data_IF_129407246842
#
_entry.id   IF_129407246842
#
_cell.length_a   1.000
_cell.length_b   1.000
_cell.length_c   1.000
_cell.angle_alpha   90.00
_cell.angle_beta   90.00
_cell.angle_gamma   90.00
#
_symmetry.space_group_name_H-M   'P 1'
#
loop_
_entity.id
_entity.type
_entity.pdbx_description
1 polymer ?
#
# COMPACT_ATOMS: atom_id res chain seq x y z
N UNK A 1 -17.99 22.33 36.19
CA UNK A 1 -18.56 21.88 34.97
C UNK A 1 -18.34 21.13 33.92
N UNK A 2 -18.56 19.75 34.09
CA UNK A 2 -17.51 18.93 33.35
C UNK A 2 -18.10 18.54 32.09
N UNK A 3 -17.28 19.14 31.09
CA UNK A 3 -17.67 18.78 29.78
C UNK A 3 -17.31 17.61 28.95
N UNK A 4 -18.22 16.71 29.07
CA UNK A 4 -17.99 15.64 28.49
C UNK A 4 -18.15 15.56 26.92
N UNK A 5 -16.95 15.63 26.69
CA UNK A 5 -16.63 15.31 24.48
C UNK A 5 -17.25 14.14 24.75
N UNK A 6 -18.59 13.74 24.63
CA UNK A 6 -18.73 12.64 23.73
C UNK A 6 -17.51 12.08 22.45
N UNK A 7 -17.27 11.07 22.83
CA UNK A 7 -16.44 10.39 22.34
C UNK A 7 -17.16 9.33 21.41
N UNK A 8 -18.55 9.44 21.26
CA UNK A 8 -19.31 8.17 20.91
C UNK A 8 -19.23 8.88 19.22
N UNK A 9 -18.85 8.10 18.29
CA UNK A 9 -19.25 8.80 16.41
C UNK A 9 -20.96 9.01 17.01
N UNK A 10 -20.87 10.43 16.28
CA UNK A 10 -22.67 10.81 16.22
C UNK A 10 -23.47 9.88 14.81
N UNK A 11 -22.80 9.03 14.62
CA UNK A 11 -23.70 8.37 13.30
C UNK A 11 -23.65 6.54 13.97
N UNK A 12 -24.52 5.74 13.98
CA UNK A 12 -23.50 4.50 14.37
C UNK A 12 -22.83 3.96 13.54
N UNK A 13 -21.78 3.16 13.95
CA UNK A 13 -20.74 2.29 13.14
C UNK A 13 -21.08 1.56 11.94
N UNK A 14 -22.62 0.77 11.97
CA UNK A 14 -23.69 0.19 11.04
C UNK A 14 -23.96 0.86 9.35
N UNK A 15 -24.02 2.45 10.02
CA UNK A 15 -24.57 3.01 9.08
C UNK A 15 -23.45 3.90 8.38
N UNK A 16 -21.99 4.07 8.67
CA UNK A 16 -21.12 4.81 8.13
C UNK A 16 -20.41 3.74 7.28
N UNK A 17 -20.61 2.29 7.77
CA UNK A 17 -19.72 1.28 7.15
C UNK A 17 -20.97 1.19 6.06
N UNK A 18 -22.23 1.19 5.74
CA UNK A 18 -22.93 0.81 5.22
C UNK A 18 -22.47 2.23 3.97
N UNK A 19 -22.46 3.60 4.40
CA UNK A 19 -22.18 4.56 3.41
C UNK A 19 -20.75 4.32 2.73
N UNK A 20 -19.45 4.06 3.13
CA UNK A 20 -18.56 3.79 2.72
C UNK A 20 -18.91 2.79 1.33
N UNK A 21 -19.30 1.76 1.87
CA UNK A 21 -19.59 0.91 0.40
C UNK A 21 -20.66 1.27 -0.88
N UNK A 22 -21.52 2.04 -0.41
CA UNK A 22 -22.67 2.54 -1.24
C UNK A 22 -21.67 3.62 -2.16
N UNK A 23 -20.73 4.46 -1.41
CA UNK A 23 -19.75 5.21 -2.19
C UNK A 23 -18.75 4.53 -2.94
N UNK A 24 -18.33 3.42 -2.62
CA UNK A 24 -17.42 2.63 -3.31
C UNK A 24 -18.10 2.17 -4.52
N UNK A 25 -19.48 1.60 -4.23
CA UNK A 25 -20.16 1.17 -5.31
C UNK A 25 -20.30 2.48 -6.44
N UNK A 26 -20.55 3.33 -6.26
CA UNK A 26 -20.56 4.74 -7.22
C UNK A 26 -19.29 4.91 -7.47
N UNK A 27 -18.46 4.77 -6.93
CA UNK A 27 -16.92 5.06 -7.88
C UNK A 27 -17.07 3.44 -8.37
N UNK A 28 -16.95 2.90 -8.43
CA UNK A 28 -17.24 1.53 -9.45
C UNK A 28 -18.04 1.73 -10.41
N UNK A 29 -19.25 2.18 -10.68
CA UNK A 29 -20.04 2.76 -11.80
C UNK A 29 -19.99 3.70 -12.21
N UNK A 30 -19.60 4.99 -11.51
CA UNK A 30 -18.91 6.02 -12.17
C UNK A 30 -17.03 5.88 -12.50
N UNK A 31 -17.37 5.64 -13.93
CA UNK A 31 -16.24 5.31 -14.52
C UNK A 31 -15.52 6.62 -14.44
N UNK A 32 -16.44 8.12 -14.51
CA UNK A 32 -15.83 9.37 -14.72
C UNK A 32 -14.54 9.77 -13.91
N UNK A 33 -14.09 10.64 -14.19
CA UNK A 33 -13.25 11.80 -13.44
C UNK A 33 -13.85 11.96 -12.39
N UNK A 34 -13.79 11.98 -11.18
CA UNK A 34 -14.36 12.92 -9.69
C UNK A 34 -14.39 14.31 -10.25
N UNK A 35 -15.37 15.22 -9.82
CA UNK A 35 -15.12 16.66 -10.26
C UNK A 35 -14.12 16.90 -8.85
N UNK A 36 -13.12 18.22 -9.34
CA UNK A 36 -12.58 18.57 -8.00
C UNK A 36 -13.19 19.09 -7.06
N UNK A 37 -14.62 19.74 -7.28
CA UNK A 37 -15.11 20.31 -5.56
C UNK A 37 -15.23 18.78 -5.10
N UNK A 38 -15.53 17.41 -5.68
CA UNK A 38 -16.14 16.53 -4.71
C UNK A 38 -14.83 15.86 -4.10
N UNK A 39 -13.46 15.75 -4.58
CA UNK A 39 -12.24 15.90 -4.20
C UNK A 39 -12.11 16.37 -2.68
N UNK A 40 -12.25 17.59 -3.21
CA UNK A 40 -11.87 18.46 -2.09
C UNK A 40 -13.06 18.74 -0.78
N UNK A 41 -14.47 18.16 -1.23
CA UNK A 41 -15.12 17.89 0.11
C UNK A 41 -14.52 16.12 0.72
N UNK A 42 -14.04 15.22 0.08
CA UNK A 42 -13.72 13.83 -0.04
C UNK A 42 -12.76 14.21 0.51
N UNK A 43 -11.63 14.48 0.58
CA UNK A 43 -10.12 14.10 0.71
C UNK A 43 -10.25 14.93 2.51
N UNK A 44 -10.61 15.63 2.84
CA UNK A 44 -10.78 15.91 4.63
C UNK A 44 -11.55 14.72 5.30
N UNK A 45 -12.66 14.46 4.41
CA UNK A 45 -13.35 13.69 5.16
C UNK A 45 -12.87 12.04 5.48
N UNK A 46 -11.94 11.86 4.30
CA UNK A 46 -11.32 10.30 4.39
C UNK A 46 -9.91 10.17 4.98
N UNK A 47 -9.71 11.33 5.53
CA UNK A 47 -8.51 11.74 6.27
C UNK A 47 -9.26 11.49 7.95
N UNK A 48 -10.31 12.22 8.22
CA UNK A 48 -10.53 12.46 9.41
C UNK A 48 -11.21 10.78 9.69
N UNK A 49 -11.65 9.76 8.55
CA UNK A 49 -12.32 8.67 8.86
C UNK A 49 -11.27 7.69 9.19
N UNK A 50 -9.65 8.04 8.72
CA UNK A 50 -8.44 7.37 8.78
C UNK A 50 -8.52 7.89 10.33
N UNK A 51 -8.15 8.74 11.18
CA UNK A 51 -7.78 9.12 11.86
C UNK A 51 -8.69 8.26 12.97
N UNK A 52 -10.32 7.69 13.16
CA UNK A 52 -10.51 7.02 13.91
C UNK A 52 -9.61 5.72 14.67
N UNK A 53 -9.77 6.22 16.39
CA UNK A 53 -8.90 4.85 16.97
C UNK A 53 -9.84 3.76 16.37
N UNK A 54 -10.52 3.27 16.24
CA UNK A 54 -11.54 1.75 15.74
C UNK A 54 -12.07 1.66 14.62
N UNK A 55 -11.35 1.20 13.43
CA UNK A 55 -11.92 0.60 12.11
C UNK A 55 -11.52 -0.76 11.86
N UNK A 56 -12.76 -1.53 11.79
CA UNK A 56 -12.86 -2.60 11.55
C UNK A 56 -11.72 -3.15 10.31
N UNK A 57 -11.39 -4.57 10.23
CA UNK A 57 -10.26 -4.30 8.81
C UNK A 57 -11.17 -4.54 7.44
N UNK A 58 -12.38 -4.74 7.73
CA UNK A 58 -13.51 -4.80 6.30
C UNK A 58 -13.54 -3.27 6.37
N UNK A 59 -13.81 -2.35 7.17
CA UNK A 59 -14.16 -0.70 6.51
C UNK A 59 -12.81 -0.25 6.49
N UNK A 60 -11.43 -0.94 6.91
CA UNK A 60 -10.14 -0.17 6.76
C UNK A 60 -9.47 -0.88 5.31
N UNK A 61 -10.32 -2.01 5.09
CA UNK A 61 -10.14 -1.80 3.35
C UNK A 61 -10.99 -1.44 2.44
N UNK A 62 -12.29 -0.87 2.60
CA UNK A 62 -13.48 -0.16 1.69
C UNK A 62 -13.01 1.20 1.71
N UNK A 63 -11.98 1.39 3.24
CA UNK A 63 -11.51 2.90 2.97
C UNK A 63 -10.09 3.13 2.19
N UNK A 64 -9.55 2.43 2.21
CA UNK A 64 -8.28 2.42 1.48
C UNK A 64 -8.37 2.16 0.06
N UNK A 65 -9.52 1.62 -0.59
CA UNK A 65 -9.93 1.83 -1.55
C UNK A 65 -10.57 3.13 -2.44
N UNK A 66 -11.43 4.02 -1.46
CA UNK A 66 -12.00 5.02 -1.43
C UNK A 66 -10.55 6.12 -1.79
N UNK A 67 -9.52 5.81 -0.50
CA UNK A 67 -8.45 7.20 -0.31
C UNK A 67 -7.86 6.33 -1.98
N UNK A 68 -7.61 5.24 -2.64
CA UNK A 68 -6.78 5.23 -3.71
C UNK A 68 -7.61 5.63 -4.60
N UNK A 69 -8.85 5.81 -4.72
CA UNK A 69 -10.06 6.32 -5.62
C UNK A 69 -9.40 7.88 -5.59
N UNK A 70 -9.93 8.33 -4.31
CA UNK A 70 -9.65 9.87 -4.63
C UNK A 70 -7.92 10.57 -4.73
N UNK A 71 -6.49 9.73 -4.04
CA UNK A 71 -5.67 9.26 -4.64
C UNK A 71 -5.22 9.56 -5.88
N UNK A 72 -5.73 8.71 -6.71
CA UNK A 72 -5.80 8.26 -8.37
C UNK A 72 -6.06 9.85 -9.08
N UNK A 73 -7.39 10.27 -8.27
CA UNK A 73 -7.41 12.06 -8.75
C UNK A 73 -6.73 12.96 -8.64
N UNK A 74 -6.36 13.10 -7.56
CA UNK A 74 -5.29 13.83 -6.85
C UNK A 74 -3.58 14.05 -7.90
N UNK A 75 -3.59 13.10 -7.18
CA UNK A 75 -1.84 12.76 -8.23
C UNK A 75 -2.30 12.32 -9.80
N UNK A 76 -2.87 11.94 -10.54
CA UNK A 76 -3.00 11.22 -12.05
C UNK A 76 -4.07 12.32 -12.94
N UNK A 77 -4.87 13.01 -12.06
CA UNK A 77 -5.37 14.03 -12.63
C UNK A 77 -5.28 15.24 -12.36
N UNK A 78 -5.45 15.48 -11.09
CA UNK A 78 -4.84 16.94 -11.20
C UNK A 78 -3.41 17.18 -11.02
N UNK A 79 -2.73 16.19 -10.85
CA UNK A 79 -1.30 16.30 -10.99
C UNK A 79 -0.75 17.34 -9.73
N UNK A 80 -1.65 17.16 -8.80
CA UNK A 80 -1.15 17.92 -7.39
C UNK A 80 -1.08 16.80 -6.00
N UNK A 81 -0.30 17.24 -4.93
CA UNK A 81 0.23 16.45 -3.77
C UNK A 81 -0.60 16.71 -2.85
N UNK A 82 -1.17 15.51 -2.33
CA UNK A 82 -2.06 15.25 -1.59
C UNK A 82 -1.25 15.22 0.13
N UNK A 83 -0.76 16.42 0.76
CA UNK A 83 0.11 16.69 1.75
C UNK A 83 -0.62 16.07 3.35
N UNK A 84 -2.20 15.97 3.38
CA UNK A 84 -3.05 15.45 4.71
C UNK A 84 -2.53 13.89 5.06
N UNK A 85 -2.75 13.18 3.65
CA UNK A 85 -2.25 11.94 3.25
C UNK A 85 -0.69 11.49 3.81
N UNK A 86 -0.17 12.09 3.07
CA UNK A 86 1.29 12.12 3.86
C UNK A 86 1.34 12.09 5.22
N UNK A 87 0.58 13.40 5.54
CA UNK A 87 1.24 13.45 7.32
C UNK A 87 0.29 12.47 7.69
N UNK A 88 -0.75 11.80 7.51
CA UNK A 88 -1.08 11.07 8.40
C UNK A 88 -0.56 9.68 8.00
N UNK A 89 -0.03 9.27 7.32
CA UNK A 89 0.70 7.92 7.22
C UNK A 89 2.07 8.04 7.89
N UNK A 90 2.51 9.23 7.74
CA UNK A 90 4.41 9.45 8.55
C UNK A 90 4.09 9.29 9.77
N UNK A 91 3.49 10.08 10.05
CA UNK A 91 3.08 10.73 11.63
C UNK A 91 2.41 9.01 12.31
N UNK A 92 1.97 8.22 11.37
CA UNK A 92 1.22 7.04 12.34
C UNK A 92 2.00 6.14 12.03
N UNK A 93 3.29 5.65 11.52
CA UNK A 93 3.73 5.01 10.87
C UNK A 93 4.60 3.70 11.92
N UNK A 94 5.17 4.04 12.91
CA UNK A 94 5.53 3.00 13.80
C UNK A 94 3.77 2.72 15.02
N UNK A 95 2.85 3.45 15.30
CA UNK A 95 2.04 3.24 15.95
C UNK A 95 0.53 2.36 15.84
N UNK A 96 0.20 2.64 14.60
CA UNK A 96 -0.76 2.87 13.57
C UNK A 96 -0.19 1.35 12.35
N UNK A 97 1.10 0.65 12.28
CA UNK A 97 1.74 0.82 11.52
C UNK A 97 0.68 -0.13 10.63
N UNK A 98 0.03 -1.04 10.78
CA UNK A 98 -1.05 -1.96 10.32
C UNK A 98 -2.08 -1.22 8.96
N UNK A 99 -2.49 -0.29 10.06
CA UNK A 99 -3.77 0.62 9.65
C UNK A 99 -2.90 1.19 8.15
N UNK A 100 -1.60 2.22 8.58
CA UNK A 100 -0.98 3.02 7.53
C UNK A 100 -0.32 2.32 6.06
N UNK A 101 0.16 1.20 6.56
CA UNK A 101 0.41 0.26 5.69
C UNK A 101 -0.23 -0.37 4.40
N UNK A 102 -1.38 -0.58 5.10
CA UNK A 102 -2.91 -0.89 4.17
C UNK A 102 -3.05 0.07 3.38
N UNK A 103 -3.59 1.39 3.93
CA UNK A 103 -3.13 2.96 3.30
C UNK A 103 -2.30 2.73 1.89
N UNK A 104 -0.91 2.93 2.37
CA UNK A 104 0.03 3.08 1.68
C UNK A 104 0.03 1.99 0.66
N UNK A 105 -0.10 0.71 0.61
CA UNK A 105 -0.25 -0.35 -0.16
C UNK A 105 -1.28 -0.36 -1.52
N UNK A 106 -2.15 0.35 -0.97
CA UNK A 106 -3.20 0.66 -1.96
C UNK A 106 -3.61 1.38 -2.89
N UNK A 107 -2.13 2.19 -2.47
CA UNK A 107 -2.16 3.33 -3.54
C UNK A 107 -1.34 3.14 -4.98
N UNK A 108 -2.12 3.00 -6.11
CA UNK A 108 -1.83 1.94 -7.01
C UNK A 108 -1.26 2.94 -8.23
N UNK A 109 -1.32 4.45 -8.03
CA UNK A 109 -0.66 5.23 -9.18
C UNK A 109 0.51 5.83 -8.98
N UNK A 110 1.37 6.42 -10.06
CA UNK A 110 2.59 7.08 -9.85
C UNK A 110 2.10 7.92 -8.55
N UNK A 111 3.50 8.29 -8.06
CA UNK A 111 3.36 9.16 -6.39
C UNK A 111 4.31 10.58 -6.88
N UNK A 112 3.89 11.43 -6.26
CA UNK A 112 5.15 12.44 -6.50
C UNK A 112 6.36 12.18 -5.77
N UNK A 113 7.08 12.05 -6.42
CA UNK A 113 8.68 11.02 -5.51
C UNK A 113 9.47 12.20 -4.47
N UNK A 114 9.21 13.30 -5.09
CA UNK A 114 9.86 14.62 -3.94
C UNK A 114 9.05 15.14 -3.08
N UNK A 115 7.40 15.61 -3.46
CA UNK A 115 6.93 15.98 -2.54
C UNK A 115 6.25 15.27 -1.62
N UNK A 116 6.25 14.19 -1.98
CA UNK A 116 4.78 13.10 -1.30
C UNK A 116 6.05 12.29 -0.86
N UNK A 117 6.47 11.22 -1.57
CA UNK A 117 6.90 9.94 -1.05
C UNK A 117 8.54 10.28 -0.52
N UNK A 118 9.09 10.57 -0.87
CA UNK A 118 10.41 10.88 0.03
C UNK A 118 10.71 11.23 1.49
N UNK A 119 9.81 12.74 1.90
CA UNK A 119 8.98 12.65 3.07
C UNK A 119 8.57 11.90 3.40
N UNK A 120 7.91 10.55 2.79
CA UNK A 120 7.23 10.22 3.48
C UNK A 120 7.62 8.72 4.13
N UNK A 121 9.07 7.87 3.42
CA UNK A 121 9.97 7.16 3.42
C UNK A 121 10.61 7.21 4.70
N UNK A 122 10.87 8.65 5.19
CA UNK A 122 11.64 9.09 6.36
C UNK A 122 10.72 8.23 7.61
N UNK A 123 9.97 8.26 8.09
CA UNK A 123 9.16 7.77 8.85
C UNK A 123 8.45 5.92 8.29
N UNK A 124 7.95 5.76 7.04
CA UNK A 124 7.90 4.69 6.40
C UNK A 124 8.07 3.32 6.82
N UNK A 125 9.83 4.05 6.25
CA UNK A 125 10.44 3.12 5.54
C UNK A 125 11.28 2.24 6.86
N UNK A 126 11.83 3.12 7.65
CA UNK A 126 12.05 2.59 9.38
C UNK A 126 11.17 1.18 9.91
N UNK A 127 10.14 1.92 9.77
CA UNK A 127 8.90 0.69 10.50
C UNK A 127 8.11 -0.23 9.70
N UNK A 128 8.83 -0.39 8.63
CA UNK A 128 9.01 -1.62 7.49
C UNK A 128 10.04 -2.89 7.55
N UNK A 129 11.28 -1.92 7.54
CA UNK A 129 12.52 -2.63 8.10
C UNK A 129 12.33 -3.49 9.05
N UNK A 130 12.13 -2.60 10.46
CA UNK A 130 12.05 -3.18 11.65
C UNK A 130 11.29 -4.38 11.43
N UNK A 131 10.02 -4.17 10.98
CA UNK A 131 8.76 -5.33 10.74
C UNK A 131 9.78 -6.74 9.83
N UNK A 132 10.23 -6.09 9.00
CA UNK A 132 11.05 -7.52 8.37
C UNK A 132 11.98 -8.05 8.66
N UNK A 133 12.99 -7.64 9.97
CA UNK A 133 14.40 -8.04 10.78
C UNK A 133 13.55 -8.21 11.97
N UNK A 134 12.45 -7.88 12.96
CA UNK A 134 12.02 -8.17 14.10
C UNK A 134 12.33 -9.10 14.52
N UNK A 135 12.79 -9.96 14.86
CA UNK A 135 12.59 -11.83 15.72
C UNK A 135 11.24 -11.61 17.10
N UNK A 136 10.99 -10.78 17.13
CA UNK A 136 9.70 -10.77 18.26
C UNK A 136 8.36 -11.36 18.00
N UNK A 137 8.42 -12.53 18.52
CA UNK A 137 7.06 -13.29 17.98
C UNK A 137 5.70 -12.65 17.97
N UNK A 138 5.54 -11.49 18.66
CA UNK A 138 4.68 -10.06 18.56
C UNK A 138 3.97 -9.51 17.13
N UNK A 139 5.61 -9.66 16.74
CA UNK A 139 5.72 -8.85 15.26
C UNK A 139 5.17 -10.00 14.02
N UNK A 140 5.14 -11.16 14.24
CA UNK A 140 5.18 -12.03 12.94
C UNK A 140 3.87 -12.14 12.83
N UNK A 141 2.72 -11.34 12.86
CA UNK A 141 1.81 -11.38 12.45
C UNK A 141 1.80 -10.27 11.10
N UNK A 142 2.30 -8.98 11.51
CA UNK A 142 2.98 -8.02 10.67
C UNK A 142 4.07 -8.03 9.47
N UNK A 143 4.60 -9.07 9.73
CA UNK A 143 5.77 -9.26 8.66
C UNK A 143 5.06 -9.34 7.53
N UNK A 144 4.28 -10.46 6.76
CA UNK A 144 3.68 -10.32 5.43
C UNK A 144 3.07 -8.76 5.05
N UNK A 145 2.64 -7.98 6.03
CA UNK A 145 2.05 -6.73 5.43
C UNK A 145 3.29 -5.51 5.16
N UNK A 146 4.71 -5.98 6.36
CA UNK A 146 6.19 -4.92 6.10
C UNK A 146 6.24 -5.23 4.32
N UNK A 147 6.39 -6.56 4.15
CA UNK A 147 6.81 -7.27 2.80
C UNK A 147 6.36 -6.71 1.93
N UNK A 148 4.64 -6.51 1.55
CA UNK A 148 4.60 -5.48 0.72
C UNK A 148 3.91 -4.47 0.82
N UNK A 149 4.22 -3.58 2.17
CA UNK A 149 4.58 -2.37 1.97
C UNK A 149 6.08 -1.89 1.69
N UNK A 150 7.03 -2.86 1.92
CA UNK A 150 8.20 -2.59 1.09
C UNK A 150 8.70 -2.94 -0.30
N UNK A 151 7.72 -3.74 -1.08
CA UNK A 151 7.26 -3.87 -2.51
C UNK A 151 7.10 -2.99 -2.94
N UNK A 152 5.75 -2.19 -2.68
CA UNK A 152 5.53 -1.06 -2.81
C UNK A 152 6.00 0.35 -2.68
N UNK A 153 6.61 0.50 -1.75
CA UNK A 153 7.54 1.23 -1.55
C UNK A 153 8.95 1.28 -2.30
N UNK A 154 9.81 0.29 -2.95
CA UNK A 154 10.79 -0.02 -3.37
C UNK A 154 10.12 0.14 -4.59
N UNK A 155 9.42 0.12 -5.49
CA UNK A 155 8.44 0.27 -7.21
C UNK A 155 8.37 1.39 -7.15
N UNK A 156 7.90 2.46 -6.11
CA UNK A 156 7.59 4.38 -5.83
C UNK A 156 9.20 4.85 -5.63
N UNK A 157 9.99 3.90 -5.79
CA UNK A 157 11.29 4.81 -5.34
C UNK A 157 12.23 4.51 -6.29
N UNK A 158 12.01 3.77 -7.17
CA UNK A 158 13.04 3.63 -8.85
C UNK A 158 12.89 4.85 -9.41
N UNK A 159 12.11 5.57 -9.91
CA UNK A 159 12.11 6.83 -10.27
C UNK A 159 12.69 8.20 -9.76
N UNK A 160 12.96 8.17 -8.13
CA UNK A 160 13.15 9.03 -7.42
C UNK A 160 14.47 9.35 -7.13
N UNK A 161 15.16 10.89 -7.02
CA UNK A 161 16.40 11.10 -6.02
C UNK A 161 16.59 9.59 -5.51
N UNK A 162 15.66 9.40 -4.64
CA UNK A 162 16.40 8.49 -3.00
C UNK A 162 16.18 7.07 -3.97
N UNK A 163 16.24 6.29 -5.16
CA UNK A 163 16.54 4.93 -5.35
C UNK A 163 17.43 4.14 -4.81
N UNK A 164 18.60 5.15 -4.19
CA UNK A 164 19.99 4.43 -3.14
C UNK A 164 19.00 3.56 -2.08
N UNK A 165 17.56 3.45 -1.81
CA UNK A 165 17.26 3.51 -1.13
C UNK A 165 16.68 1.79 -1.12
N UNK A 166 16.55 1.53 -2.68
CA UNK A 166 15.70 0.59 -3.12
C UNK A 166 16.54 -0.43 -2.75
N UNK A 167 17.81 -0.79 -3.14
CA UNK A 167 18.61 -1.91 -2.98
C UNK A 167 19.07 -2.27 -1.47
N UNK A 168 19.14 -1.35 -0.42
CA UNK A 168 19.00 -1.91 0.73
C UNK A 168 17.24 -2.50 1.36
N UNK A 169 16.54 -1.87 0.87
CA UNK A 169 14.77 -2.77 0.86
C UNK A 169 14.96 -4.17 0.70
N UNK A 170 15.64 -3.37 -0.81
CA UNK A 170 15.13 -4.87 -1.82
C UNK A 170 15.84 -6.53 -0.87
N UNK A 171 17.14 -5.66 -0.65
CA UNK A 171 18.09 -7.17 0.34
C UNK A 171 17.15 -6.94 1.32
N UNK A 172 17.30 -6.42 2.26
CA UNK A 172 16.12 -6.68 3.58
C UNK A 172 15.14 -7.30 3.42
N UNK A 173 14.64 -7.51 2.44
CA UNK A 173 12.84 -8.01 1.97
C UNK A 173 13.33 -9.47 1.89
N UNK A 174 14.68 -9.73 0.99
CA UNK A 174 15.05 -10.77 0.49
C UNK A 174 15.71 -12.05 1.41
N UNK A 175 16.46 -11.10 2.80
CA UNK A 175 16.74 -12.04 3.65
C UNK A 175 15.84 -12.56 4.61
N UNK A 176 14.69 -11.68 4.92
CA UNK A 176 13.45 -11.97 5.69
C UNK A 176 12.50 -12.69 4.84
N UNK A 177 12.78 -13.75 3.97
CA UNK A 177 11.90 -14.73 2.88
C UNK A 177 12.13 -15.46 3.71
N UNK A 178 12.98 -16.58 4.32
CA UNK A 178 13.24 -17.40 5.62
C UNK A 178 12.14 -17.33 6.44
N UNK A 179 12.42 -16.18 6.80
CA UNK A 179 11.64 -15.85 8.11
C UNK A 179 9.75 -16.55 8.03
N UNK A 180 9.45 -15.35 6.90
CA UNK A 180 8.73 -15.32 6.09
C UNK A 180 8.03 -16.85 6.02
N UNK A 181 8.75 -18.18 5.10
CA UNK A 181 8.33 -19.24 5.17
C UNK A 181 8.26 -20.36 6.53
N UNK A 182 8.98 -19.44 7.54
CA UNK A 182 8.98 -20.34 8.67
C UNK A 182 7.52 -19.60 9.53
N UNK A 183 7.53 -18.75 9.46
CA UNK A 183 6.36 -18.23 9.96
C UNK A 183 4.78 -18.32 9.19
N UNK A 184 5.11 -19.39 7.77
CA UNK A 184 3.81 -19.34 7.35
C UNK A 184 3.14 -18.47 6.19
N UNK A 185 3.58 -17.21 6.82
CA UNK A 185 2.77 -15.50 5.85
C UNK A 185 3.20 -16.03 4.37
N UNK A 186 4.74 -16.59 4.15
CA UNK A 186 5.07 -15.82 2.75
C UNK A 186 4.30 -15.93 1.44
N UNK A 187 3.34 -16.99 1.67
CA UNK A 187 2.73 -17.68 0.14
C UNK A 187 1.51 -16.32 0.38
N UNK A 188 0.81 -15.88 1.62
CA UNK A 188 0.03 -14.60 1.64
C UNK A 188 0.68 -13.64 1.08
N UNK A 189 1.58 -13.40 1.74
CA UNK A 189 2.77 -12.31 1.63
C UNK A 189 2.62 -11.82 -0.56
N UNK A 190 2.89 -12.58 -0.82
CA UNK A 190 3.08 -12.89 -2.33
C UNK A 190 1.96 -13.12 -3.26
N UNK A 191 0.69 -13.52 -2.51
CA UNK A 191 -0.53 -13.01 -3.54
C UNK A 191 -0.80 -11.94 -2.80
N UNK A 192 -0.27 -11.05 -2.28
CA UNK A 192 -0.70 -9.41 -1.58
C UNK A 192 -0.18 -8.58 -2.30
N UNK A 193 1.89 -9.34 -2.91
CA UNK A 193 1.97 -8.53 -3.97
C UNK A 193 1.76 -8.78 -5.30
N UNK A 194 1.17 -10.11 -5.59
CA UNK A 194 0.53 -10.13 -7.34
C UNK A 194 -0.76 -9.34 -7.21
N UNK A 195 -1.72 -8.61 -6.14
CA UNK A 195 -2.52 -8.06 -6.03
C UNK A 195 -1.97 -6.37 -6.54
N UNK A 196 -0.85 -6.52 -5.72
CA UNK A 196 -0.11 -4.65 -5.98
C UNK A 196 0.63 -5.08 -7.58
N UNK A 197 1.40 -5.71 -8.02
CA UNK A 197 1.28 -5.90 -9.33
C UNK A 197 0.63 -5.45 -9.88
N UNK A 198 -0.30 -6.13 -10.16
CA UNK A 198 -1.50 -6.03 -11.14
C UNK A 198 -2.17 -4.97 -11.09
N UNK A 199 -2.29 -3.83 -10.05
CA UNK A 199 -3.13 -3.17 -9.79
C UNK A 199 -2.20 -1.87 -9.99
N UNK A 200 -0.99 -1.75 -10.61
CA UNK A 200 0.61 -0.85 -10.14
C UNK A 200 1.00 -1.27 -12.09
N UNK A 201 0.17 -2.13 -12.40
CA UNK A 201 1.20 -2.45 -13.88
C UNK A 201 0.67 -1.30 -15.18
N UNK A 202 0.00 -0.74 -15.39
CA UNK A 202 -0.27 0.42 -16.12
C UNK A 202 0.18 1.43 -15.92
N UNK A 203 1.23 1.69 -15.45
CA UNK A 203 1.90 2.81 -15.13
C UNK A 203 3.71 2.22 -15.29
N UNK A 204 3.44 1.10 -15.12
CA UNK A 204 5.17 0.39 -15.12
C UNK A 204 5.86 1.10 -16.71
N UNK A 205 6.95 1.44 -16.14
CA UNK A 205 7.94 1.64 -17.08
C UNK A 205 9.08 0.40 -17.05
N UNK A 206 10.26 0.11 -17.91
CA UNK A 206 10.96 -0.88 -18.16
C UNK A 206 12.06 -1.07 -16.53
N UNK A 207 12.14 0.15 -16.40
CA UNK A 207 12.66 0.19 -14.84
C UNK A 207 11.73 -0.77 -13.80
N UNK A 208 10.91 -0.50 -13.64
CA UNK A 208 9.52 -1.09 -12.70
C UNK A 208 9.59 -3.00 -13.07
N UNK A 209 9.18 -3.09 -14.19
CA UNK A 209 9.40 -4.50 -14.81
C UNK A 209 10.57 -4.70 -14.69
N UNK A 210 11.86 -4.76 -15.06
CA UNK A 210 13.00 -5.08 -14.33
C UNK A 210 13.15 -5.40 -13.06
N UNK A 211 12.87 -4.77 -12.28
CA UNK A 211 12.88 -4.47 -10.91
C UNK A 211 11.95 -5.59 -10.31
N UNK A 212 10.60 -5.47 -10.16
CA UNK A 212 9.83 -6.92 -10.17
C UNK A 212 10.37 -7.98 -10.24
N UNK A 213 10.76 -8.14 -12.43
CA UNK A 213 11.00 -9.62 -12.49
C UNK A 213 12.45 -10.36 -11.38
N UNK A 214 13.61 -9.12 -11.44
CA UNK A 214 14.49 -9.59 -11.02
C UNK A 214 14.25 -9.62 -9.28
N UNK A 215 13.47 -8.94 -8.53
CA UNK A 215 13.19 -9.47 -6.86
C UNK A 215 12.76 -11.02 -7.28
N UNK A 216 11.17 -10.87 -8.11
CA UNK A 216 10.49 -12.03 -7.82
C UNK A 216 11.53 -13.86 -8.62
N UNK A 217 12.70 -13.51 -9.35
CA UNK A 217 13.55 -14.40 -9.32
C UNK A 217 14.11 -14.37 -8.13
N UNK A 218 14.62 -13.72 -7.44
CA UNK A 218 15.61 -13.96 -6.33
C UNK A 218 15.13 -14.61 -5.00
N UNK A 219 13.81 -14.14 -5.52
CA UNK A 219 12.71 -14.74 -3.87
C UNK A 219 12.65 -16.04 -4.49
N UNK A 220 11.69 -16.25 -5.71
CA UNK A 220 12.09 -18.08 -5.86
C UNK A 220 13.40 -18.70 -6.20
N UNK A 221 14.72 -18.29 -5.64
CA UNK A 221 15.88 -18.84 -5.42
C UNK A 221 15.71 -19.34 -4.26
N UNK A 222 15.37 -18.99 -3.27
CA UNK A 222 15.27 -19.18 -2.22
C UNK A 222 13.79 -19.96 -1.36
N UNK A 223 12.69 -20.02 -2.12
CA UNK A 223 11.58 -20.28 -1.94
C UNK A 223 11.59 -22.10 -1.93
N UNK A 224 11.00 -22.64 -1.36
CA UNK A 224 11.47 -24.58 -1.37
C UNK A 224 9.59 -24.89 -1.71
N UNK A 225 8.87 -24.05 -1.55
CA UNK A 225 7.42 -25.19 -1.26
C UNK A 225 6.72 -24.35 -2.89
N UNK A 226 6.33 -25.07 -3.25
CA UNK A 226 5.36 -25.55 -5.10
C UNK A 226 4.54 -24.72 -5.47
N UNK A 227 3.90 -24.66 -3.97
CA UNK A 227 2.65 -23.54 -4.07
C UNK A 227 3.35 -22.05 -4.29
N UNK A 228 3.80 -21.77 -3.43
CA UNK A 228 4.57 -20.46 -3.15
C UNK A 228 5.14 -20.16 -4.96
N UNK A 229 6.05 -21.03 -5.52
CA UNK A 229 6.51 -21.05 -6.50
C UNK A 229 5.63 -20.15 -8.02
N UNK A 230 4.39 -21.47 -7.65
CA UNK A 230 3.37 -20.89 -8.64
C UNK A 230 2.48 -19.61 -8.23
N UNK A 231 3.07 -18.98 -7.15
CA UNK A 231 2.47 -17.22 -7.49
C UNK A 231 3.54 -16.46 -8.10
N UNK A 232 4.48 -16.67 -7.56
CA UNK A 232 5.77 -16.14 -8.24
C UNK A 232 5.82 -16.97 -9.86
N UNK A 233 5.69 -17.56 -10.01
CA UNK A 233 5.40 -17.66 -11.92
C UNK A 233 3.88 -16.97 -12.50
N UNK A 234 3.23 -16.59 -11.74
CA UNK A 234 2.07 -16.08 -12.38
C UNK A 234 1.98 -14.42 -11.96
N UNK A 235 3.03 -13.73 -11.55
CA UNK A 235 3.54 -12.43 -11.42
C UNK A 235 4.55 -12.29 -12.45
N UNK A 236 5.29 -13.33 -12.82
CA UNK A 236 6.38 -13.26 -13.85
C UNK A 236 5.67 -13.32 -15.39
N UNK A 237 4.88 -14.11 -15.42
CA UNK A 237 3.80 -14.26 -16.52
C UNK A 237 2.96 -13.00 -17.17
N UNK A 238 2.50 -12.31 -15.77
CA UNK A 238 1.31 -11.28 -16.18
C UNK A 238 2.64 -10.00 -16.23
N UNK A 239 3.31 -9.53 -15.60
CA UNK A 239 4.85 -8.78 -16.11
C UNK A 239 5.44 -8.54 -17.41
N UNK A 240 5.19 -10.33 -17.72
CA UNK A 240 6.06 -10.32 -18.99
C UNK A 240 5.36 -9.97 -20.05
N UNK A 241 4.08 -10.59 -19.68
CA UNK A 241 3.18 -10.00 -20.78
C UNK A 241 2.83 -8.43 -21.04
N UNK A 242 3.06 -7.97 -19.96
CA UNK A 242 2.53 -6.45 -19.86
C UNK A 242 3.80 -5.93 -20.90
N UNK A 243 4.99 -5.92 -20.21
CA UNK A 243 6.16 -5.92 -20.96
C UNK A 243 6.23 -5.96 -22.23
N UNK A 244 5.45 -7.19 -23.01
CA UNK A 244 5.38 -7.40 -24.38
C UNK A 244 4.72 -6.31 -25.02
N UNK A 245 3.34 -5.71 -24.71
CA UNK A 245 2.80 -4.86 -25.17
C UNK A 245 2.85 -3.14 -25.23
N UNK A 246 4.38 -3.06 -24.89
CA UNK A 246 4.98 -1.80 -24.92
C UNK A 246 6.66 -1.99 -25.88
N UNK A 247 6.83 -3.18 -26.00
CA UNK A 247 7.92 -3.25 -26.74
C UNK A 247 7.69 -3.05 -28.89
#
# INVERSE_FOLDING_TARGET
MRVYSSKEPRVPYEIREGAMRCLHVIFIIEEASLNLAVVHILSPILISCLEEQVVSDTSLKILSMLVNRVAFEIFTIQEETWYDLREFISSKAESEFVKVVSVFKSLSMPLDGEEFLIPLMENLLPAILKRLGDNEEDSSGQWGLAFVGGFCAAVHLLETTRVDLVENLANEMLKSVKRGMELGFLGKALRDVEIAVVEQLWWYCTTEFRFVLGLIQRVEAIVTEETTKNVLQRIKIVVKKKMLEYA
#
